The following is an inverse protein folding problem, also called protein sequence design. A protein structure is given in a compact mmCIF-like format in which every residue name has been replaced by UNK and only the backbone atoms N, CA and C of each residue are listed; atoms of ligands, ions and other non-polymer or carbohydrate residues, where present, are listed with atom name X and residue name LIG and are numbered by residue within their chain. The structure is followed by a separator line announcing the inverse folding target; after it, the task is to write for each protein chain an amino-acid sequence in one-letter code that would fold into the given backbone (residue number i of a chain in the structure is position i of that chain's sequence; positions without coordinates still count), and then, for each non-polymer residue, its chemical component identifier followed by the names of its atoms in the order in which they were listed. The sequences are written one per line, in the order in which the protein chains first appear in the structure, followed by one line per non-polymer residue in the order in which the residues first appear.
data_IF_071886893121
#
_entry.id   IF_071886893121
#
_cell.length_a   1.000
_cell.length_b   1.000
_cell.length_c   1.000
_cell.angle_alpha   90.00
_cell.angle_beta   90.00
_cell.angle_gamma   90.00
#
_symmetry.space_group_name_H-M   'P 1'
#
loop_
_entity.id
_entity.type
_entity.pdbx_description
1 polymer ?
#
# COMPACT_ATOMS: atom_id res chain seq x y z
N UNK A 1 0.96 45.70 -4.76
CA UNK A 1 2.34 46.27 -4.87
C UNK A 1 2.20 47.69 -4.74
N UNK A 2 2.82 48.34 -4.16
CA UNK A 2 2.91 50.12 -4.14
C UNK A 2 3.90 50.71 -5.06
N UNK A 3 2.92 52.12 -5.77
CA UNK A 3 3.26 52.04 -6.96
C UNK A 3 3.76 53.33 -6.16
N UNK A 4 4.88 54.25 -6.85
CA UNK A 4 5.35 56.00 -6.91
C UNK A 4 4.34 57.18 -6.99
N UNK A 5 4.04 57.69 -6.10
CA UNK A 5 3.17 58.65 -6.44
C UNK A 5 2.98 59.58 -7.40
N UNK A 6 4.46 59.41 -8.52
CA UNK A 6 4.38 60.39 -9.52
C UNK A 6 4.10 59.50 -10.89
N UNK A 7 3.46 58.27 -10.35
CA UNK A 7 3.42 57.48 -11.94
C UNK A 7 1.74 57.64 -12.32
N UNK A 8 1.05 58.24 -13.50
CA UNK A 8 -0.17 58.63 -13.81
C UNK A 8 -0.72 58.17 -14.93
N UNK A 9 0.11 56.90 -15.82
CA UNK A 9 0.34 56.42 -16.46
C UNK A 9 -0.67 54.78 -16.55
N UNK A 10 -1.41 54.10 -17.45
CA UNK A 10 -1.49 52.82 -17.83
C UNK A 10 -0.98 52.22 -17.10
N UNK A 11 -0.22 51.68 -16.26
CA UNK A 11 0.49 50.30 -15.86
C UNK A 11 -0.44 48.89 -16.09
N UNK A 12 0.32 47.84 -16.70
CA UNK A 12 -0.31 46.74 -16.76
C UNK A 12 0.53 45.38 -16.29
N UNK A 13 0.84 44.89 -15.20
CA UNK A 13 1.51 43.42 -14.99
C UNK A 13 0.74 42.81 -15.85
N UNK A 14 1.71 42.10 -16.69
CA UNK A 14 1.72 41.12 -17.83
C UNK A 14 2.61 39.75 -17.18
N UNK A 15 3.38 39.90 -16.72
CA UNK A 15 4.12 38.91 -16.29
C UNK A 15 4.71 38.70 -14.98
N UNK A 16 4.70 38.04 -13.96
CA UNK A 16 5.69 37.90 -12.96
C UNK A 16 6.70 36.87 -12.69
N UNK A 17 7.66 36.85 -11.97
CA UNK A 17 8.44 35.79 -11.80
C UNK A 17 9.25 35.72 -10.29
N UNK A 18 8.93 34.97 -9.07
CA UNK A 18 9.82 34.77 -7.79
C UNK A 18 10.03 33.77 -7.30
N UNK A 19 10.85 33.85 -5.97
CA UNK A 19 11.85 32.97 -5.04
C UNK A 19 11.39 33.39 -3.78
N UNK A 20 10.12 31.75 -3.79
CA UNK A 20 9.13 32.81 -2.54
C UNK A 20 9.52 31.31 -1.24
N UNK A 21 9.69 31.97 -0.44
CA UNK A 21 9.40 31.20 1.01
C UNK A 21 7.96 31.01 1.48
N UNK A 22 8.07 29.72 1.48
CA UNK A 22 6.68 28.89 2.12
C UNK A 22 6.39 28.47 3.33
N UNK A 23 5.16 28.95 4.32
CA UNK A 23 5.50 28.87 5.76
C UNK A 23 3.56 28.34 5.84
N UNK A 24 3.39 27.34 6.89
CA UNK A 24 2.39 27.08 7.49
C UNK A 24 2.55 27.68 9.29
N UNK A 25 1.12 28.10 9.93
CA UNK A 25 1.39 28.56 10.90
C UNK A 25 2.84 29.04 11.13
N UNK A 26 3.02 30.31 10.38
CA UNK A 26 4.26 31.20 10.66
C UNK A 26 5.85 29.83 10.83
N UNK A 27 5.19 28.59 11.01
CA UNK A 27 7.01 27.90 10.52
C UNK A 27 6.84 27.84 8.74
N UNK A 28 8.38 28.38 8.85
CA UNK A 28 8.64 27.44 7.40
C UNK A 28 8.60 26.47 6.63
N UNK A 29 7.75 25.96 5.42
CA UNK A 29 7.36 24.86 5.31
C UNK A 29 8.63 24.34 4.16
N UNK A 30 8.98 25.50 3.49
CA UNK A 30 9.88 24.84 2.39
C UNK A 30 9.59 26.36 0.88
N UNK A 31 10.37 26.02 0.64
CA UNK A 31 10.60 26.95 -1.08
C UNK A 31 9.51 26.55 -2.23
N UNK A 32 9.37 27.40 -2.63
CA UNK A 32 8.64 27.44 -4.07
C UNK A 32 9.20 27.99 -5.31
N UNK A 33 9.75 27.22 -6.30
CA UNK A 33 10.61 27.88 -7.03
C UNK A 33 10.01 28.68 -8.34
N UNK A 34 9.69 30.07 -7.96
CA UNK A 34 9.23 30.33 -9.27
C UNK A 34 9.75 31.13 -10.43
N UNK A 35 10.68 30.94 -10.21
CA UNK A 35 11.98 31.70 -11.54
C UNK A 35 11.69 32.12 -12.77
N UNK A 36 10.75 30.78 -13.17
CA UNK A 36 10.22 31.27 -14.65
C UNK A 36 8.94 32.17 -14.52
N UNK A 37 9.16 32.98 -15.63
CA UNK A 37 8.10 34.04 -16.36
C UNK A 37 6.64 33.49 -16.26
N UNK A 38 5.71 33.68 -15.13
CA UNK A 38 3.85 33.13 -14.96
C UNK A 38 3.25 34.36 -15.71
N UNK A 39 2.35 33.71 -16.37
CA UNK A 39 1.06 35.09 -16.60
C UNK A 39 0.95 35.74 -15.43
N UNK A 40 0.61 37.50 -15.55
CA UNK A 40 -0.26 37.40 -14.47
C UNK A 40 -1.19 39.12 -15.18
N UNK A 41 -2.26 39.11 -14.61
CA UNK A 41 -3.23 40.21 -14.69
C UNK A 41 -2.71 40.53 -13.25
N UNK A 42 -3.07 42.13 -13.51
CA UNK A 42 -3.63 43.64 -12.55
C UNK A 42 -4.29 44.18 -12.80
N UNK A 43 -5.22 44.62 -11.52
CA UNK A 43 -6.12 45.71 -11.75
C UNK A 43 -5.57 46.82 -10.24
N UNK A 44 -6.30 47.69 -10.69
CA UNK A 44 -6.05 48.89 -10.00
C UNK A 44 -6.40 49.13 -8.74
N UNK A 45 -6.90 48.92 -7.42
CA UNK A 45 -7.36 49.12 -6.47
C UNK A 45 -7.58 50.68 -5.97
N UNK A 46 -8.07 51.21 -5.39
CA UNK A 46 -8.62 52.65 -4.91
C UNK A 46 -7.82 52.46 -3.74
N UNK A 47 -6.77 53.16 -3.52
CA UNK A 47 -6.17 53.40 -2.33
C UNK A 47 -7.07 54.92 -1.46
N UNK A 48 -6.91 54.38 -0.14
CA UNK A 48 -7.02 55.73 0.69
C UNK A 48 -6.82 56.72 0.48
N UNK A 49 -7.27 58.30 0.70
CA UNK A 49 -6.70 59.58 0.33
C UNK A 49 -4.92 59.74 0.66
N UNK A 50 -4.31 58.86 1.57
CA UNK A 50 -2.80 58.91 2.23
C UNK A 50 -2.11 57.98 1.77
N UNK A 51 -2.50 56.84 1.01
CA UNK A 51 -1.88 56.02 0.17
C UNK A 51 -1.49 56.00 -1.71
N UNK A 52 -0.74 56.18 -1.50
CA UNK A 52 -0.14 56.06 -3.00
C UNK A 52 -1.15 54.95 -4.00
N UNK A 53 -1.06 54.99 -5.36
CA UNK A 53 -2.20 54.34 -5.90
C UNK A 53 -1.20 52.50 -6.25
N UNK A 54 -2.54 51.45 -5.66
CA UNK A 54 -2.60 50.54 -4.96
C UNK A 54 -2.43 49.17 -6.07
N UNK A 55 -1.73 48.11 -6.97
CA UNK A 55 -2.17 47.18 -7.53
C UNK A 55 -2.15 45.93 -7.24
N UNK A 56 -3.30 45.88 -7.19
CA UNK A 56 -3.70 43.72 -7.21
C UNK A 56 -3.35 42.94 -8.46
N UNK A 57 -2.07 42.09 -7.97
CA UNK A 57 -1.91 41.41 -8.86
C UNK A 57 -2.31 39.88 -8.90
N UNK A 58 -2.41 39.43 -9.79
CA UNK A 58 -3.09 37.90 -9.71
C UNK A 58 -2.55 37.23 -10.51
N UNK A 59 -1.95 35.86 -10.15
CA UNK A 59 -1.47 35.09 -11.46
C UNK A 59 -1.85 33.59 -10.94
N UNK A 60 -1.98 32.91 -12.05
CA UNK A 60 -1.68 31.08 -11.50
C UNK A 60 -0.52 31.08 -11.72
N UNK A 61 -0.06 30.17 -10.67
CA UNK A 61 0.81 29.29 -10.12
C UNK A 61 0.72 27.89 -10.78
N UNK A 62 1.46 28.05 -12.44
CA UNK A 62 1.53 26.60 -13.35
C UNK A 62 3.06 26.50 -12.63
N UNK A 63 3.03 25.06 -12.54
CA UNK A 63 4.50 24.18 -12.61
C UNK A 63 5.62 24.50 -11.43
N UNK A 64 5.25 24.78 -10.48
CA UNK A 64 6.01 25.24 -9.63
C UNK A 64 6.45 24.18 -8.27
N UNK A 65 7.10 23.18 -8.72
CA UNK A 65 7.25 22.39 -7.20
C UNK A 65 7.84 23.18 -5.60
N UNK A 66 6.66 22.53 -5.29
CA UNK A 66 7.12 23.20 -3.60
C UNK A 66 8.46 22.08 -3.49
N UNK A 67 9.35 22.77 -2.94
CA UNK A 67 10.49 22.16 -2.24
C UNK A 67 10.44 22.59 -0.59
N UNK A 68 10.31 20.92 0.00
CA UNK A 68 10.30 21.04 1.22
C UNK A 68 10.97 21.30 1.96
N UNK A 69 11.50 21.74 3.03
CA UNK A 69 12.65 21.89 3.96
C UNK A 69 12.18 20.89 5.04
N UNK A 70 11.04 21.49 5.89
CA UNK A 70 10.72 20.99 7.41
C UNK A 70 9.80 19.89 6.85
N UNK A 71 10.46 18.92 7.63
CA UNK A 71 9.46 17.15 7.32
C UNK A 71 8.59 17.44 8.93
N UNK A 72 8.66 18.01 9.59
CA UNK A 72 7.48 18.53 10.80
C UNK A 72 6.55 19.43 10.26
N UNK A 73 7.00 20.18 10.14
CA UNK A 73 5.54 21.23 8.87
C UNK A 73 4.98 20.54 7.98
N UNK A 74 5.45 20.08 7.55
CA UNK A 74 5.25 18.91 6.52
C UNK A 74 4.07 18.64 6.89
N UNK A 75 4.48 17.27 7.53
CA UNK A 75 3.70 16.72 8.71
C UNK A 75 2.24 16.94 9.35
N UNK A 76 2.19 17.86 9.98
CA UNK A 76 1.41 18.89 10.12
C UNK A 76 0.27 19.24 9.04
N UNK A 77 0.92 19.76 7.85
CA UNK A 77 0.30 20.32 6.51
C UNK A 77 -0.88 19.00 5.95
N UNK A 78 0.46 17.49 5.81
CA UNK A 78 -0.73 16.72 5.82
C UNK A 78 -1.72 16.55 6.15
N UNK A 79 -1.38 16.43 7.53
CA UNK A 79 -2.54 16.37 8.64
C UNK A 79 -3.69 16.33 8.83
N UNK A 80 -3.43 18.09 8.80
CA UNK A 80 -4.45 19.39 8.28
C UNK A 80 -5.51 18.66 6.66
N UNK A 81 -4.73 18.48 6.09
CA UNK A 81 -4.99 18.71 4.63
C UNK A 81 -6.42 16.94 4.42
N UNK A 82 -6.00 15.85 5.33
CA UNK A 82 -6.24 14.72 5.44
C UNK A 82 -7.45 14.43 6.19
N UNK A 83 -7.30 14.92 7.26
CA UNK A 83 -7.96 14.80 8.46
C UNK A 83 -8.83 15.90 8.93
N UNK A 84 -8.54 17.25 8.78
CA UNK A 84 -9.02 18.69 8.64
C UNK A 84 -10.15 19.26 7.75
N UNK A 85 -10.23 18.16 6.96
CA UNK A 85 -11.81 18.24 6.15
C UNK A 85 -12.00 19.45 5.23
N UNK A 86 -10.97 20.34 5.55
CA UNK A 86 -11.02 21.84 4.98
C UNK A 86 -9.93 22.36 4.24
N UNK A 87 -9.55 23.20 3.38
CA UNK A 87 -8.24 23.64 3.05
C UNK A 87 -7.32 24.12 3.64
N UNK A 88 -6.30 24.15 3.37
CA UNK A 88 -4.76 24.75 4.25
C UNK A 88 -4.18 25.93 3.54
N UNK A 89 -4.09 26.87 4.37
CA UNK A 89 -3.46 28.20 4.03
C UNK A 89 -2.25 28.12 4.12
N UNK A 90 -1.46 28.31 3.19
CA UNK A 90 0.20 28.06 3.08
C UNK A 90 0.70 29.90 2.62
N UNK A 91 0.92 30.50 3.98
CA UNK A 91 1.71 31.74 3.89
C UNK A 91 3.18 32.20 2.80
N UNK A 92 2.88 32.64 1.67
CA UNK A 92 4.14 32.94 1.13
C UNK A 92 4.91 34.15 1.55
N UNK A 93 6.19 34.59 1.27
CA UNK A 93 6.95 35.72 1.52
C UNK A 93 7.85 35.38 0.25
N UNK A 94 8.18 36.77 -0.46
CA UNK A 94 8.93 36.23 -1.86
C UNK A 94 9.28 37.58 -2.09
N UNK A 95 10.42 38.13 -2.85
CA UNK A 95 10.86 38.35 -3.44
C UNK A 95 10.48 38.47 -5.06
N UNK A 96 9.49 39.17 -5.18
CA UNK A 96 8.93 39.40 -7.04
C UNK A 96 9.84 40.32 -8.05
N UNK A 97 9.94 40.11 -9.14
CA UNK A 97 10.27 40.86 -9.82
C UNK A 97 8.66 40.77 -11.29
N UNK A 98 8.33 42.02 -10.94
CA UNK A 98 7.21 42.25 -12.01
C UNK A 98 7.84 42.95 -13.70
N UNK A 99 6.81 42.25 -14.79
CA UNK A 99 7.37 42.93 -16.15
C UNK A 99 5.83 43.60 -16.17
N UNK A 100 6.17 44.91 -16.60
CA UNK A 100 5.20 45.62 -16.69
C UNK A 100 5.58 46.36 -18.07
N UNK A 101 4.13 46.75 -18.60
CA UNK A 101 3.97 46.80 -19.63
C UNK A 101 3.47 48.46 -19.64
N UNK A 102 4.03 49.49 -20.71
CA UNK A 102 4.24 50.99 -20.35
C UNK A 102 3.95 52.00 -21.79
N UNK A 103 3.33 52.85 -22.10
CA UNK A 103 3.52 53.38 -22.97
C UNK A 103 4.99 53.78 -23.77
N UNK A 104 5.50 53.27 -23.32
CA UNK A 104 7.16 53.53 -23.42
C UNK A 104 8.23 52.33 -23.98
N UNK A 105 7.54 51.37 -23.40
CA UNK A 105 7.52 49.80 -23.77
C UNK A 105 7.83 48.92 -22.35
N UNK A 106 8.35 48.07 -22.47
CA UNK A 106 8.51 46.82 -21.26
C UNK A 106 9.81 47.30 -20.35
N UNK A 107 9.20 47.31 -18.96
CA UNK A 107 9.76 47.83 -17.62
C UNK A 107 10.14 46.31 -16.67
N UNK A 108 11.01 46.27 -16.61
CA UNK A 108 11.27 44.78 -15.35
C UNK A 108 11.21 45.63 -13.97
N UNK A 109 10.49 45.92 -13.22
CA UNK A 109 10.99 46.13 -12.24
C UNK A 109 11.57 44.63 -10.71
N UNK A 110 12.34 45.06 -10.00
CA UNK A 110 12.77 43.71 -9.25
C UNK A 110 13.31 43.76 -8.21
N UNK A 111 12.53 42.46 -7.42
CA UNK A 111 12.87 42.12 -5.96
C UNK A 111 12.19 43.16 -5.36
N UNK A 112 10.74 43.11 -5.27
CA UNK A 112 9.47 43.78 -4.68
C UNK A 112 9.41 42.65 -3.99
N UNK A 113 9.33 43.22 -2.32
CA UNK A 113 9.57 42.59 -1.41
C UNK A 113 7.43 42.32 -1.08
N UNK A 114 7.06 40.95 -0.94
CA UNK A 114 5.57 40.27 -1.47
C UNK A 114 5.16 39.39 -0.22
N UNK A 115 4.02 39.59 0.15
CA UNK A 115 3.23 38.65 1.18
C UNK A 115 2.60 38.32 0.41
N UNK A 116 1.69 37.03 0.74
CA UNK A 116 -0.04 36.63 0.59
C UNK A 116 0.33 35.27 1.15
N UNK A 117 -1.05 34.39 0.98
CA UNK A 117 -1.49 33.55 1.07
C UNK A 117 -1.82 32.51 0.15
N UNK A 118 -1.70 31.34 -0.47
CA UNK A 118 -1.91 29.91 -1.18
C UNK A 118 -2.98 29.64 -0.76
N UNK A 119 -3.83 29.48 -0.89
CA UNK A 119 -5.07 28.03 -0.03
C UNK A 119 -4.96 26.71 -1.14
N UNK A 120 -4.45 25.93 -0.61
CA UNK A 120 -4.33 24.71 -0.82
C UNK A 120 -6.05 23.70 -0.49
N UNK A 121 -6.12 23.17 -1.68
CA UNK A 121 -7.83 22.65 -1.97
C UNK A 121 -7.76 21.01 -0.73
N UNK A 122 -8.87 21.11 -0.13
CA UNK A 122 -8.86 19.89 0.72
C UNK A 122 -8.77 18.56 -0.29
N UNK A 123 -8.48 16.93 0.22
CA UNK A 123 -8.71 16.39 -0.08
C UNK A 123 -10.19 16.11 -0.18
N UNK A 124 -11.02 15.79 -1.22
CA UNK A 124 -12.34 15.37 -1.39
C UNK A 124 -12.54 14.08 -0.03
N UNK A 125 -13.47 14.18 0.63
CA UNK A 125 -14.19 13.21 1.42
C UNK A 125 -14.30 11.90 0.81
N UNK A 126 -13.54 10.90 0.64
CA UNK A 126 -13.77 9.60 -0.19
C UNK A 126 -12.30 9.07 -0.65
N UNK A 127 -11.24 10.42 -0.43
CA UNK A 127 -9.68 9.80 -1.11
C UNK A 127 -8.92 9.31 -0.47
N UNK A 128 -9.12 8.73 0.85
CA UNK A 128 -7.97 7.93 1.88
C UNK A 128 -8.69 6.46 1.95
N UNK A 129 -9.60 6.31 2.15
CA UNK A 129 -10.60 5.05 2.13
C UNK A 129 -10.64 3.97 1.13
N UNK A 130 -10.28 4.99 -0.03
CA UNK A 130 -10.57 4.59 -1.61
C UNK A 130 -8.92 3.80 -1.65
N UNK A 131 -8.58 3.78 -1.21
CA UNK A 131 -6.57 3.36 -1.58
C UNK A 131 -6.59 2.07 -1.28
N UNK A 132 -6.91 1.46 -2.40
CA UNK A 132 -6.69 -0.06 -2.60
C UNK A 132 -5.23 -0.74 -3.34
N UNK A 133 -4.30 -0.72 -2.87
CA UNK A 133 -3.25 -1.19 -3.59
C UNK A 133 -3.67 -2.37 -4.18
N UNK A 134 -3.48 -2.53 -5.33
CA UNK A 134 -3.23 -3.99 -5.90
C UNK A 134 -2.30 -4.78 -6.49
N UNK A 135 -1.51 -5.76 -5.56
CA UNK A 135 -0.21 -5.95 -5.46
C UNK A 135 -0.12 -6.94 -6.62
N UNK A 136 1.16 -6.97 -7.40
CA UNK A 136 0.77 -7.93 -8.36
C UNK A 136 2.00 -8.19 -8.65
N UNK A 137 2.44 -9.26 -9.41
CA UNK A 137 4.03 -10.03 -10.02
C UNK A 137 4.99 -10.20 -8.58
N UNK A 138 3.86 -10.38 -7.40
CA UNK A 138 5.22 -10.87 -6.60
C UNK A 138 6.21 -12.19 -6.66
N UNK A 139 7.34 -11.48 -6.52
CA UNK A 139 8.56 -12.25 -6.03
C UNK A 139 9.21 -12.77 -4.99
N UNK A 140 10.09 -13.62 -4.96
CA UNK A 140 11.07 -13.63 -3.83
C UNK A 140 12.82 -13.71 -4.54
N UNK A 141 13.12 -12.23 -4.05
CA UNK A 141 14.78 -12.03 -4.89
C UNK A 141 15.67 -12.91 -3.62
N UNK A 142 15.42 -13.10 -2.44
CA UNK A 142 16.51 -13.92 -1.82
C UNK A 142 15.54 -14.15 -0.37
N UNK A 143 16.52 -15.41 0.23
CA UNK A 143 15.87 -15.90 1.29
C UNK A 143 17.06 -15.98 2.63
N UNK A 144 17.02 -15.50 3.43
CA UNK A 144 17.57 -15.90 4.92
C UNK A 144 17.31 -16.75 5.69
N UNK A 145 17.55 -17.17 6.72
CA UNK A 145 17.16 -18.25 7.70
C UNK A 145 16.19 -17.93 8.29
N UNK A 146 15.87 -16.68 8.47
CA UNK A 146 14.42 -16.16 9.10
C UNK A 146 13.66 -14.77 8.10
N UNK A 147 14.58 -14.52 6.95
CA UNK A 147 14.30 -13.38 6.48
C UNK A 147 13.59 -14.12 5.03
N UNK A 148 13.10 -13.48 4.42
CA UNK A 148 12.45 -13.47 3.08
C UNK A 148 12.46 -12.01 2.80
N UNK A 149 13.24 -11.70 1.46
CA UNK A 149 13.34 -10.41 0.47
C UNK A 149 12.32 -10.62 -0.29
N UNK A 150 11.14 -9.52 -0.87
CA UNK A 150 10.35 -9.75 -1.84
C UNK A 150 10.15 -8.63 -2.40
N UNK A 151 10.10 -8.73 -3.82
CA UNK A 151 9.38 -7.61 -5.09
C UNK A 151 8.09 -7.80 -5.23
N UNK A 152 7.52 -6.86 -5.56
CA UNK A 152 6.18 -6.57 -6.22
C UNK A 152 5.75 -5.29 -6.50
N UNK A 153 4.99 -5.47 -8.03
CA UNK A 153 4.73 -4.30 -8.82
C UNK A 153 3.51 -3.98 -7.78
N UNK A 154 3.48 -2.70 -7.68
CA UNK A 154 2.21 -2.23 -6.81
C UNK A 154 1.60 -1.62 -7.87
N UNK A 155 0.05 -1.12 -7.54
CA UNK A 155 -0.80 -0.19 -8.57
C UNK A 155 -1.54 0.43 -7.38
N UNK A 156 -1.82 1.66 -7.80
CA UNK A 156 -2.68 1.90 -7.30
C UNK A 156 -3.33 3.44 -7.54
N UNK A 157 -4.43 4.16 -7.01
CA UNK A 157 -5.25 5.38 -7.44
C UNK A 157 -4.68 6.11 -6.47
N UNK A 158 -3.81 7.70 -6.94
CA UNK A 158 -3.61 8.90 -6.32
C UNK A 158 -5.26 9.78 -5.91
N UNK A 159 -6.06 9.95 -5.39
CA UNK A 159 -7.27 10.51 -4.96
C UNK A 159 -7.27 11.66 -5.43
N UNK A 160 -5.90 12.81 -5.65
CA UNK A 160 -5.92 14.00 -4.90
C UNK A 160 -5.43 14.69 -6.46
N UNK A 161 -5.59 16.06 -6.16
CA UNK A 161 -5.40 16.90 -7.63
C UNK A 161 -3.86 16.69 -8.23
N UNK A 162 -3.22 16.67 -7.25
CA UNK A 162 -1.75 16.70 -6.65
C UNK A 162 -0.55 15.69 -7.20
N UNK A 163 0.46 15.84 -8.00
CA UNK A 163 1.32 15.09 -7.97
C UNK A 163 2.62 14.81 -7.07
N UNK A 164 3.42 14.43 -6.85
CA UNK A 164 4.49 14.10 -6.13
C UNK A 164 5.61 13.57 -6.48
N UNK A 165 6.72 13.84 -6.20
CA UNK A 165 7.51 13.12 -6.77
C UNK A 165 8.57 12.41 -5.18
N UNK A 166 8.72 11.25 -4.89
CA UNK A 166 8.82 10.63 -3.63
C UNK A 166 10.90 9.96 -3.94
N UNK A 167 11.77 10.11 -4.01
CA UNK A 167 13.34 10.31 -3.86
C UNK A 167 13.18 8.65 -3.23
N UNK A 168 12.93 8.19 -1.84
CA UNK A 168 12.85 7.01 -1.06
C UNK A 168 11.56 6.87 -0.33
N UNK A 169 11.23 6.13 -0.12
CA UNK A 169 10.29 5.44 0.86
C UNK A 169 10.15 4.72 1.64
N UNK A 170 10.76 4.59 3.06
CA UNK A 170 10.29 2.79 4.11
C UNK A 170 9.13 2.80 4.51
N UNK A 171 8.56 1.95 4.38
CA UNK A 171 7.54 1.38 5.27
C UNK A 171 7.25 0.38 6.42
N UNK A 172 7.53 0.82 7.62
CA UNK A 172 7.39 -0.45 8.36
C UNK A 172 5.85 -1.41 8.29
N UNK A 173 6.13 -2.61 8.66
CA UNK A 173 5.39 -3.53 8.57
C UNK A 173 4.88 -4.31 9.84
N UNK A 174 3.79 -3.51 10.00
CA UNK A 174 3.33 -4.01 11.86
C UNK A 174 2.38 -4.81 11.89
N UNK A 175 1.93 -5.76 12.77
CA UNK A 175 0.67 -6.24 12.92
C UNK A 175 0.31 -6.26 14.61
N UNK A 176 -0.52 -5.52 15.53
CA UNK A 176 -0.93 -5.49 16.49
C UNK A 176 0.50 -5.00 17.51
N UNK A 177 0.68 -3.72 16.47
CA UNK A 177 2.06 -2.88 16.99
C UNK A 177 3.29 -3.15 16.81
N UNK A 178 3.37 -5.29 16.57
CA UNK A 178 4.80 -5.74 16.68
C UNK A 178 5.18 -5.51 15.16
N UNK A 179 6.75 -4.96 14.98
CA UNK A 179 7.54 -4.88 13.30
C UNK A 179 7.37 -6.53 13.14
N UNK A 180 7.08 -7.16 12.09
CA UNK A 180 7.23 -7.64 11.33
C UNK A 180 8.11 -7.71 9.91
N UNK A 181 8.51 -6.67 9.10
CA UNK A 181 9.38 -6.64 8.30
C UNK A 181 8.97 -4.76 7.48
N UNK A 182 9.88 -4.61 7.09
CA UNK A 182 9.49 -3.46 6.24
C UNK A 182 9.77 -3.38 4.37
N UNK A 183 8.93 -2.12 4.09
CA UNK A 183 8.70 -1.94 2.51
C UNK A 183 9.11 -0.76 2.02
N UNK A 184 10.17 -0.99 0.95
CA UNK A 184 10.72 0.53 0.53
C UNK A 184 10.64 0.60 -1.15
N UNK A 185 10.56 2.01 -1.59
CA UNK A 185 10.41 2.08 -2.80
C UNK A 185 11.37 3.19 -3.29
N UNK A 186 11.70 3.14 -4.52
CA UNK A 186 12.75 4.44 -4.85
C UNK A 186 12.46 5.17 -5.89
N UNK A 187 12.33 6.56 -6.21
CA UNK A 187 12.21 7.20 -7.57
C UNK A 187 10.75 7.23 -7.49
N UNK A 188 9.86 7.29 -6.70
CA UNK A 188 8.36 7.09 -6.99
C UNK A 188 7.57 8.47 -7.51
N UNK A 189 6.97 8.29 -8.57
CA UNK A 189 6.41 9.40 -9.18
C UNK A 189 4.88 9.34 -8.73
N UNK A 190 4.23 10.02 -8.46
CA UNK A 190 3.07 9.86 -7.90
C UNK A 190 2.43 10.63 -8.30
N UNK A 191 1.12 10.46 -9.82
CA UNK A 191 0.75 11.54 -10.26
C UNK A 191 -0.77 11.17 -10.27
N UNK A 192 -1.64 12.44 -10.56
CA UNK A 192 -2.99 12.70 -10.18
C UNK A 192 -3.71 11.18 -10.72
N UNK A 193 -4.57 10.44 -10.45
CA UNK A 193 -5.57 9.36 -10.88
C UNK A 193 -4.58 8.04 -10.73
N UNK A 194 -4.64 7.27 -11.89
CA UNK A 194 -3.87 5.84 -11.98
C UNK A 194 -2.63 5.90 -11.79
N UNK A 195 -1.65 4.98 -11.02
CA UNK A 195 -0.35 4.81 -11.16
C UNK A 195 0.03 3.14 -11.16
N UNK A 196 0.72 2.80 -11.73
CA UNK A 196 1.00 1.42 -12.21
C UNK A 196 2.42 1.34 -12.21
N UNK A 197 2.75 -0.34 -12.20
CA UNK A 197 3.70 -0.92 -12.00
C UNK A 197 5.30 -0.32 -11.22
N UNK A 198 4.29 0.37 -9.92
CA UNK A 198 5.40 1.00 -8.98
C UNK A 198 5.76 -0.45 -8.35
N UNK A 199 7.68 -0.03 -8.34
CA UNK A 199 8.51 -0.98 -7.88
C UNK A 199 8.71 -1.44 -6.58
N UNK A 200 8.05 -2.10 -5.40
CA UNK A 200 8.45 -2.38 -4.06
C UNK A 200 9.28 -3.24 -3.83
N UNK A 201 10.24 -3.08 -2.76
CA UNK A 201 11.10 -4.17 -2.39
C UNK A 201 10.75 -4.47 -0.60
N UNK A 202 10.05 -5.88 -0.24
CA UNK A 202 9.89 -5.68 0.85
C UNK A 202 10.58 -6.77 1.97
N UNK A 203 11.57 -6.48 3.14
CA UNK A 203 11.84 -7.16 3.94
C UNK A 203 10.95 -7.96 5.04
N UNK A 204 10.62 -9.01 5.00
CA UNK A 204 9.97 -10.16 6.22
C UNK A 204 11.30 -10.32 6.71
N UNK A 205 11.26 -10.14 7.97
CA UNK A 205 12.09 -10.74 8.92
C UNK A 205 11.47 -10.58 10.27
N UNK A 206 10.45 -10.97 10.66
CA UNK A 206 9.85 -10.63 12.17
C UNK A 206 10.50 -11.40 13.82
N UNK A 207 11.78 -12.32 13.07
CA UNK A 207 12.16 -12.67 14.12
C UNK A 207 13.27 -11.61 14.49
N UNK A 208 14.47 -11.29 13.68
CA UNK A 208 15.41 -9.95 13.72
C UNK A 208 14.69 -9.20 14.07
N UNK A 209 13.82 -8.26 13.87
CA UNK A 209 13.13 -7.59 13.91
C UNK A 209 12.16 -7.18 15.39
N UNK A 210 11.64 -8.15 15.40
CA UNK A 210 10.45 -8.22 16.98
C UNK A 210 10.97 -9.18 17.99
N UNK A 211 11.71 -10.08 17.64
CA UNK A 211 12.22 -10.85 18.53
C UNK A 211 11.34 -12.03 18.80
N UNK A 212 11.38 -13.08 19.70
CA UNK A 212 10.40 -14.22 19.60
C UNK A 212 8.83 -13.89 19.61
N UNK A 213 8.31 -12.60 20.29
CA UNK A 213 7.23 -12.28 19.81
C UNK A 213 6.58 -11.66 18.30
N UNK A 214 7.77 -11.40 17.38
CA UNK A 214 7.36 -11.28 16.37
C UNK A 214 7.52 -12.14 15.65
N UNK A 215 8.20 -12.84 15.80
CA UNK A 215 8.25 -14.48 14.90
C UNK A 215 7.04 -14.70 15.28
N UNK A 216 6.18 -15.18 16.68
CA UNK A 216 4.52 -15.36 16.90
C UNK A 216 3.84 -14.86 16.32
N UNK A 217 3.85 -13.43 16.55
CA UNK A 217 2.93 -12.91 15.29
C UNK A 217 2.85 -12.80 14.22
N UNK A 218 4.26 -12.73 13.21
CA UNK A 218 4.79 -12.99 12.00
C UNK A 218 3.82 -14.59 11.38
N UNK A 219 3.92 -15.57 12.01
CA UNK A 219 3.72 -16.98 12.16
C UNK A 219 1.85 -16.96 12.19
N UNK A 220 1.14 -16.35 13.06
CA UNK A 220 0.02 -15.84 13.12
C UNK A 220 -0.58 -15.39 11.62
N UNK A 221 0.29 -13.83 11.43
CA UNK A 221 -0.30 -13.20 10.36
C UNK A 221 0.00 -14.01 9.51
N UNK A 222 0.82 -14.90 8.85
CA UNK A 222 0.69 -15.58 7.31
C UNK A 222 -0.23 -16.81 7.87
N UNK A 223 -0.32 -17.66 8.80
CA UNK A 223 -1.53 -18.30 8.97
C UNK A 223 -2.69 -17.98 8.70
N UNK A 224 -2.77 -16.92 9.30
CA UNK A 224 -4.40 -16.66 9.12
C UNK A 224 -4.31 -16.14 7.93
N UNK A 225 -3.89 -14.92 7.25
CA UNK A 225 -3.65 -14.87 5.65
C UNK A 225 -3.87 -16.19 4.90
N UNK A 226 -3.32 -16.99 4.86
CA UNK A 226 -3.06 -18.78 4.07
C UNK A 226 -4.63 -19.03 4.63
N UNK A 227 -5.13 -18.81 5.60
CA UNK A 227 -6.46 -19.33 5.74
C UNK A 227 -7.66 -18.92 4.99
N UNK A 228 -7.01 -17.73 4.62
CA UNK A 228 -8.23 -16.74 4.09
C UNK A 228 -9.12 -15.95 5.23
N UNK A 229 -8.60 -15.59 6.66
CA UNK A 229 -9.36 -15.03 7.65
C UNK A 229 -8.81 -13.75 8.40
N UNK A 230 -7.86 -13.21 6.94
CA UNK A 230 -7.41 -11.82 7.25
C UNK A 230 -8.39 -11.01 7.72
N UNK A 231 -8.61 -10.49 9.16
CA UNK A 231 -9.27 -9.16 9.46
C UNK A 231 -8.20 -8.15 9.57
N UNK A 232 -8.12 -7.20 9.31
CA UNK A 232 -7.61 -5.77 9.54
C UNK A 232 -8.01 -5.10 10.64
N UNK A 233 -7.47 -4.59 11.43
CA UNK A 233 -7.82 -4.06 13.13
C UNK A 233 -7.20 -2.32 13.43
N UNK A 234 -7.59 -1.98 14.03
CA UNK A 234 -7.31 -0.44 14.13
C UNK A 234 -5.68 -0.50 14.87
N UNK A 235 -4.66 -0.58 14.86
CA UNK A 235 -3.28 0.08 15.22
C UNK A 235 -2.08 -0.48 14.30
N UNK A 236 -2.47 -0.79 13.08
CA UNK A 236 -1.14 -0.83 12.18
C UNK A 236 0.28 0.00 11.96
N UNK A 237 -0.14 1.28 12.45
CA UNK A 237 0.87 2.16 12.29
C UNK A 237 1.22 3.15 13.98
N UNK A 238 2.02 2.34 14.78
CA UNK A 238 1.90 3.37 16.43
C UNK A 238 2.97 4.71 16.50
N UNK A 239 3.68 4.34 15.11
CA UNK A 239 4.74 5.90 14.91
C UNK A 239 3.97 7.24 15.08
N UNK A 240 2.85 6.83 14.84
CA UNK A 240 2.00 8.64 14.71
C UNK A 240 0.22 7.89 14.46
N UNK A 241 -0.48 8.30 15.89
CA UNK A 241 -1.38 8.03 16.24
C UNK A 241 -2.63 8.31 15.17
N UNK A 242 -2.35 9.75 15.23
CA UNK A 242 -3.32 10.25 14.09
C UNK A 242 -3.30 10.06 12.38
N UNK A 243 -2.40 9.58 12.22
CA UNK A 243 -1.58 9.05 10.67
C UNK A 243 -1.98 6.97 10.83
N UNK A 244 -1.93 6.72 11.96
CA UNK A 244 -2.20 5.11 12.05
C UNK A 244 -3.98 5.30 11.95
N UNK A 245 -4.88 6.22 12.93
CA UNK A 245 -5.84 6.05 12.41
C UNK A 245 -6.36 6.56 11.24
N UNK A 246 -5.56 7.13 10.49
CA UNK A 246 -5.94 7.68 8.95
C UNK A 246 -5.58 6.03 7.92
N UNK A 247 -4.37 5.76 7.96
CA UNK A 247 -3.70 4.60 7.26
C UNK A 247 -4.61 3.77 7.77
N UNK A 248 -5.41 3.01 8.94
CA UNK A 248 -5.96 1.84 9.20
C UNK A 248 -7.28 1.62 7.94
N UNK A 249 -7.52 2.92 7.39
CA UNK A 249 -8.70 2.94 6.37
C UNK A 249 -7.76 2.99 5.38
N UNK A 250 -6.47 2.82 4.84
CA UNK A 250 -5.98 2.45 3.68
C UNK A 250 -5.79 0.59 4.01
N UNK A 251 -6.67 0.31 3.36
CA UNK A 251 -6.57 -1.11 2.83
C UNK A 251 -5.96 -1.59 1.94
N UNK A 252 -5.00 -2.36 2.74
CA UNK A 252 -4.31 -2.93 2.05
C UNK A 252 -3.95 -3.98 1.12
N UNK A 253 -5.17 -4.21 0.20
CA UNK A 253 -5.27 -6.22 -0.65
C UNK A 253 -4.11 -6.60 -1.22
N UNK A 254 -3.71 -7.40 0.00
CA UNK A 254 -2.72 -8.24 -0.40
C UNK A 254 -3.81 -9.69 -1.29
N UNK A 255 -2.75 -10.19 -2.02
CA UNK A 255 -3.41 -11.25 -3.19
C UNK A 255 -3.38 -12.38 -2.15
N UNK A 256 -4.59 -12.64 -1.58
CA UNK A 256 -4.63 -13.76 -0.18
C UNK A 256 -4.34 -15.14 -1.26
N UNK A 257 -3.40 -16.12 -0.84
CA UNK A 257 -3.66 -17.58 -1.43
C UNK A 257 -4.62 -18.00 -1.35
N UNK A 258 -6.16 -17.81 -1.88
CA UNK A 258 -7.55 -18.26 -1.53
C UNK A 258 -7.24 -19.54 -0.99
N UNK A 259 -7.38 -20.41 0.07
CA UNK A 259 -7.51 -21.79 -0.01
C UNK A 259 -8.81 -22.44 0.30
N UNK A 260 -9.54 -21.88 -0.05
CA UNK A 260 -10.75 -22.19 0.47
C UNK A 260 -11.39 -22.85 -0.72
N UNK A 261 -11.62 -24.03 -0.71
CA UNK A 261 -12.22 -24.97 -1.69
C UNK A 261 -13.89 -24.64 -1.79
N UNK A 262 -14.29 -23.41 -2.16
CA UNK A 262 -15.83 -23.48 -2.77
C UNK A 262 -16.12 -22.18 -3.21
N UNK A 263 -16.87 -21.87 -4.18
CA UNK A 263 -17.74 -21.20 -4.39
C UNK A 263 -17.81 -20.09 -5.80
N UNK A 264 -17.37 -20.58 -6.76
CA UNK A 264 -17.37 -19.87 -8.02
C UNK A 264 -16.78 -20.65 -9.01
N UNK A 265 -17.13 -20.92 -10.27
CA UNK A 265 -16.33 -21.97 -11.24
C UNK A 265 -14.97 -21.25 -11.89
N UNK A 266 -14.93 -20.17 -11.55
CA UNK A 266 -13.46 -18.86 -11.93
C UNK A 266 -11.88 -19.14 -11.24
N UNK A 267 -12.23 -19.16 -9.98
CA UNK A 267 -11.66 -19.25 -8.75
C UNK A 267 -10.19 -20.07 -8.71
N UNK A 268 -9.25 -19.98 -8.89
CA UNK A 268 -8.00 -20.62 -8.55
C UNK A 268 -7.15 -20.54 -7.53
N UNK A 269 -7.98 -21.61 -6.81
CA UNK A 269 -6.80 -21.70 -5.11
C UNK A 269 -5.93 -22.48 -5.53
N UNK A 270 -5.17 -22.75 -3.92
CA UNK A 270 -4.11 -23.77 -3.85
C UNK A 270 -4.11 -24.72 -4.10
N UNK A 271 -5.14 -25.64 -3.36
CA UNK A 271 -5.88 -26.50 -3.88
C UNK A 271 -6.58 -26.79 -4.20
N UNK A 272 -6.40 -27.42 -5.37
CA UNK A 272 -7.33 -27.54 -6.65
C UNK A 272 -8.02 -28.47 -6.67
N UNK A 273 -7.53 -29.88 -6.09
CA UNK A 273 -8.40 -30.61 -6.30
C UNK A 273 -7.50 -31.67 -5.18
N UNK A 274 -8.96 -32.70 -4.07
CA UNK A 274 -8.77 -33.52 -3.98
C UNK A 274 -8.86 -35.20 -4.03
N UNK A 275 -7.72 -36.23 -3.48
CA UNK A 275 -8.49 -37.53 -3.73
C UNK A 275 -7.82 -38.55 -3.34
N UNK A 276 -9.04 -38.62 -2.23
CA UNK A 276 -9.22 -40.08 -1.53
C UNK A 276 -9.07 -41.52 -2.00
N UNK A 277 -7.94 -42.33 -1.96
CA UNK A 277 -8.11 -43.42 -2.27
C UNK A 277 -8.04 -44.67 -0.81
N UNK A 278 -9.20 -44.98 -0.64
CA UNK A 278 -9.69 -46.06 0.04
C UNK A 278 -9.26 -47.36 0.54
N UNK A 279 -8.63 -48.17 -0.58
CA UNK A 279 -7.77 -49.27 -0.49
C UNK A 279 -6.12 -49.35 -0.03
N UNK A 280 -5.78 -48.11 -0.73
CA UNK A 280 -4.46 -48.10 -0.46
C UNK A 280 -4.07 -46.84 0.96
N UNK A 281 -5.52 -46.22 1.43
CA UNK A 281 -5.37 -45.53 2.42
C UNK A 281 -4.66 -44.26 2.13
N UNK A 282 -4.52 -43.87 1.35
CA UNK A 282 -3.52 -42.20 0.70
C UNK A 282 -4.44 -41.51 -0.03
N UNK A 283 -4.31 -39.83 0.41
CA UNK A 283 -4.72 -38.99 -0.45
C UNK A 283 -3.31 -38.15 -1.59
N UNK A 284 -3.99 -37.54 -2.27
CA UNK A 284 -3.20 -36.95 -3.07
C UNK A 284 -4.01 -35.39 -3.31
N UNK A 285 -3.13 -34.95 -3.62
CA UNK A 285 -3.91 -32.79 -4.01
C UNK A 285 -3.07 -32.42 -4.89
N UNK A 286 -4.23 -32.07 -5.84
CA UNK A 286 -3.57 -30.78 -6.76
C UNK A 286 -3.38 -29.49 -6.50
N UNK A 287 -2.26 -29.35 -6.58
CA UNK A 287 -1.67 -27.92 -6.10
C UNK A 287 -1.33 -26.72 -6.48
N UNK A 288 -2.06 -25.46 -6.50
CA UNK A 288 -1.30 -24.67 -7.19
C UNK A 288 -0.81 -23.20 -6.31
N UNK A 289 1.02 -23.60 -7.17
CA UNK A 289 1.33 -22.22 -6.58
C UNK A 289 0.73 -21.08 -6.86
N UNK A 290 0.91 -20.39 -5.74
CA UNK A 290 0.68 -18.89 -5.96
C UNK A 290 1.85 -18.07 -6.39
N UNK A 291 2.79 -18.95 -6.28
CA UNK A 291 4.21 -17.93 -6.94
C UNK A 291 4.69 -18.53 -8.39
N UNK A 292 4.93 -17.39 -9.14
CA UNK A 292 5.03 -17.68 -10.58
C UNK A 292 6.48 -17.97 -10.96
N UNK A 293 7.38 -17.72 -9.88
CA UNK A 293 9.01 -17.62 -10.12
C UNK A 293 9.94 -18.58 -8.99
N UNK A 294 8.74 -19.20 -8.14
CA UNK A 294 9.44 -19.82 -7.03
C UNK A 294 8.86 -20.80 -6.86
N UNK A 295 9.79 -22.18 -6.09
CA UNK A 295 9.49 -23.65 -6.01
C UNK A 295 8.96 -23.15 -4.34
N UNK A 296 7.55 -23.49 -3.62
CA UNK A 296 7.52 -23.66 -2.40
C UNK A 296 8.03 -25.16 -1.85
N UNK A 297 8.58 -25.59 -0.87
CA UNK A 297 8.13 -27.01 -0.61
C UNK A 297 7.89 -27.21 0.53
N UNK A 298 7.07 -28.15 0.80
CA UNK A 298 5.77 -28.77 1.79
C UNK A 298 6.92 -29.48 2.67
N UNK A 299 7.24 -29.32 3.71
CA UNK A 299 8.12 -30.29 4.25
C UNK A 299 7.76 -30.86 5.61
N UNK A 300 6.67 -30.47 6.52
CA UNK A 300 5.97 -31.23 7.15
C UNK A 300 4.13 -31.26 7.14
N UNK A 301 3.44 -32.48 6.84
CA UNK A 301 2.09 -31.76 7.62
C UNK A 301 1.99 -32.49 8.41
N UNK A 302 0.58 -31.79 9.13
CA UNK A 302 0.20 -32.34 10.27
C UNK A 302 -1.42 -32.19 9.90
N UNK A 303 -2.27 -32.70 9.74
CA UNK A 303 -3.67 -32.75 9.36
C UNK A 303 -4.98 -33.69 9.45
N UNK A 304 -5.80 -33.16 9.90
CA UNK A 304 -6.72 -33.79 10.01
C UNK A 304 -7.85 -33.53 9.62
N UNK A 305 -9.02 -34.18 8.86
CA UNK A 305 -10.34 -33.61 7.98
C UNK A 305 -11.29 -34.02 8.78
N UNK A 306 -12.29 -32.83 9.06
CA UNK A 306 -13.76 -33.09 8.93
C UNK A 306 -14.58 -33.16 8.35
N UNK A 307 -15.52 -34.24 8.46
CA UNK A 307 -17.21 -33.79 8.26
C UNK A 307 -18.30 -33.92 9.29
N UNK A 308 -18.37 -32.57 9.18
CA UNK A 308 -19.38 -32.10 10.30
C UNK A 308 -18.53 -32.27 10.93
N UNK A 309 -18.98 -32.52 12.48
CA UNK A 309 -17.90 -32.73 13.69
C UNK A 309 -17.09 -33.96 13.94
N UNK A 310 -17.33 -35.08 13.25
CA UNK A 310 -16.60 -36.05 12.70
C UNK A 310 -14.79 -35.99 12.15
N UNK A 311 -13.63 -36.48 13.06
CA UNK A 311 -12.62 -37.18 12.18
C UNK A 311 -12.79 -38.08 11.26
N UNK A 312 -12.40 -37.51 9.52
CA UNK A 312 -12.73 -38.71 8.96
C UNK A 312 -11.71 -39.14 7.78
N UNK A 313 -10.35 -38.20 8.45
CA UNK A 313 -9.09 -38.31 8.26
C UNK A 313 -7.76 -37.58 8.69
N UNK A 314 -6.98 -38.37 8.77
CA UNK A 314 -5.31 -37.79 9.30
C UNK A 314 -4.22 -38.20 8.69
N UNK A 315 -3.56 -36.84 8.42
CA UNK A 315 -2.16 -37.45 7.44
C UNK A 315 -1.43 -36.54 8.68
N UNK A 316 -0.46 -37.64 8.85
CA UNK A 316 1.17 -36.98 9.08
C UNK A 316 1.90 -37.46 8.19
N UNK A 317 2.97 -36.45 7.90
CA UNK A 317 3.93 -36.61 6.78
C UNK A 317 4.86 -35.80 7.06
N UNK A 318 6.14 -36.04 6.90
CA UNK A 318 7.18 -35.44 6.79
C UNK A 318 8.61 -35.37 6.25
N UNK A 319 8.31 -36.30 4.99
CA UNK A 319 8.85 -35.91 3.88
C UNK A 319 8.97 -34.90 2.85
N UNK A 320 10.07 -33.65 2.50
CA UNK A 320 9.58 -32.50 1.81
C UNK A 320 9.40 -33.40 0.18
N UNK A 321 7.97 -32.31 -0.58
CA UNK A 321 8.06 -32.42 -1.61
C UNK A 321 8.03 -31.29 -2.10
N UNK A 322 7.74 -30.87 -3.58
CA UNK A 322 8.13 -29.51 -4.22
C UNK A 322 6.72 -29.36 -4.71
N UNK A 323 6.22 -27.90 -4.89
CA UNK A 323 5.12 -27.56 -5.66
C UNK A 323 5.38 -26.09 -6.43
N UNK A 324 6.01 -26.56 -7.43
CA UNK A 324 6.91 -25.67 -8.73
C UNK A 324 5.34 -24.61 -9.32
N UNK A 325 5.85 -23.47 -9.73
CA UNK A 325 5.21 -22.52 -9.80
C UNK A 325 4.01 -23.44 -11.52
N UNK A 326 2.71 -23.12 -11.06
CA UNK A 326 1.64 -23.58 -11.62
C UNK A 326 0.98 -24.83 -10.73
N UNK A 327 0.58 -25.69 -11.51
CA UNK A 327 -0.05 -27.16 -11.09
C UNK A 327 0.66 -28.03 -11.08
N UNK A 328 0.27 -28.66 -9.90
CA UNK A 328 1.38 -29.61 -9.30
C UNK A 328 0.63 -30.74 -8.70
N UNK A 329 0.97 -32.05 -8.53
CA UNK A 329 0.31 -33.46 -7.64
C UNK A 329 1.22 -33.58 -6.87
N UNK A 330 0.98 -33.79 -5.51
CA UNK A 330 1.64 -33.91 -4.21
C UNK A 330 2.07 -35.51 -4.50
N UNK A 331 2.84 -35.92 -3.63
CA UNK A 331 2.98 -37.13 -3.42
C UNK A 331 1.66 -37.90 -3.08
N UNK A 332 1.66 -38.99 -3.24
CA UNK A 332 0.10 -40.19 -1.90
C UNK A 332 0.46 -39.89 -0.67
N UNK A 333 -0.19 -38.85 0.17
CA UNK A 333 -0.09 -38.92 1.52
C UNK A 333 -0.75 -40.23 2.17
N UNK A 334 -0.19 -40.77 3.37
CA UNK A 334 -1.06 -41.64 3.87
C UNK A 334 -1.77 -41.26 4.76
N UNK A 335 -3.17 -41.75 4.68
CA UNK A 335 -4.19 -41.54 5.57
C UNK A 335 -4.55 -42.16 6.39
N UNK A 336 -4.68 -41.85 7.97
CA UNK A 336 -5.68 -42.98 8.76
C UNK A 336 -6.97 -42.29 8.74
N UNK A 337 -8.04 -43.08 8.37
CA UNK A 337 -9.59 -42.36 8.72
C UNK A 337 -10.41 -43.25 9.79
N UNK A 338 -9.34 -44.07 10.85
CA UNK A 338 -10.15 -44.46 11.67
C UNK A 338 -11.53 -45.45 11.28
N UNK A 339 -12.28 -45.55 12.82
CA UNK A 339 -13.04 -46.65 12.00
C UNK A 339 -14.35 -45.64 11.86
N UNK A 340 -14.50 -44.95 12.36
CA UNK A 340 -15.63 -43.95 11.90
C UNK A 340 -15.54 -42.84 10.66
N UNK A 341 -14.31 -42.71 10.33
CA UNK A 341 -14.15 -41.75 8.84
C UNK A 341 -14.08 -42.74 8.03
N UNK A 342 -14.09 -44.06 8.05
CA UNK A 342 -13.71 -45.29 6.95
C UNK A 342 -15.10 -45.32 6.68
N UNK A 343 -16.57 -45.25 7.24
CA UNK A 343 -17.86 -45.92 6.91
C UNK A 343 -18.26 -44.53 5.93
N UNK A 344 -18.20 -43.21 6.90
CA UNK A 344 -18.32 -41.89 6.30
C UNK A 344 -17.53 -41.50 4.77
N UNK A 345 -16.34 -41.71 4.97
CA UNK A 345 -15.69 -41.73 3.59
C UNK A 345 -16.08 -42.41 2.28
N UNK A 346 -16.55 -44.39 2.79
CA UNK A 346 -16.79 -45.17 2.28
C UNK A 346 -18.31 -45.24 1.62
N UNK A 347 -19.23 -44.03 2.49
CA UNK A 347 -20.59 -43.91 2.27
C UNK A 347 -20.57 -43.07 1.06
N UNK A 348 -19.49 -41.94 0.79
CA UNK A 348 -19.12 -41.09 -0.39
C UNK A 348 -18.48 -41.67 -1.74
N UNK A 349 -18.30 -43.07 -1.74
CA UNK A 349 -17.67 -43.60 -2.93
C UNK A 349 -17.93 -43.89 -4.27
N UNK A 350 -17.50 -42.98 -5.10
CA UNK A 350 -17.46 -42.83 -6.15
C UNK A 350 -17.93 -41.32 -6.67
N UNK A 351 -18.22 -40.32 -5.33
CA UNK A 351 -18.95 -38.73 -5.22
C UNK A 351 -17.81 -38.00 -4.52
N UNK A 352 -18.45 -36.89 -4.54
CA UNK A 352 -17.44 -36.01 -3.43
C UNK A 352 -17.50 -35.42 -2.24
N UNK A 353 -16.72 -35.64 -1.45
CA UNK A 353 -17.06 -35.24 -0.05
C UNK A 353 -16.61 -33.87 0.82
N UNK A 354 -17.04 -33.24 0.83
CA UNK A 354 -17.26 -32.00 1.12
C UNK A 354 -16.33 -31.83 2.54
N UNK A 355 -15.10 -31.20 2.85
CA UNK A 355 -14.84 -31.41 4.61
C UNK A 355 -14.41 -30.02 4.80
N UNK A 356 -14.23 -30.21 6.52
CA UNK A 356 -13.08 -29.06 6.82
C UNK A 356 -12.03 -29.38 7.06
N UNK A 357 -11.18 -28.77 7.30
CA UNK A 357 -9.21 -29.39 7.36
C UNK A 357 -8.66 -28.46 8.37
N UNK A 358 -7.86 -28.95 9.58
CA UNK A 358 -7.16 -28.27 10.16
C UNK A 358 -5.53 -28.88 10.40
N UNK A 359 -4.77 -27.89 9.71
CA UNK A 359 -3.45 -28.52 9.49
C UNK A 359 -2.14 -27.74 10.15
N UNK A 360 -1.05 -28.05 10.64
CA UNK A 360 -0.26 -27.88 10.65
C UNK A 360 1.04 -28.17 9.43
N UNK A 361 1.37 -27.31 8.88
CA UNK A 361 2.44 -27.04 7.35
C UNK A 361 3.50 -26.65 7.72
N UNK A 362 4.70 -27.20 7.43
CA UNK A 362 6.23 -26.95 7.27
C UNK A 362 5.92 -26.38 5.84
N UNK A 363 6.69 -24.95 5.89
CA UNK A 363 6.57 -24.02 4.41
C UNK A 363 8.22 -23.69 4.21
N UNK A 364 8.78 -24.42 3.30
CA UNK A 364 10.23 -24.13 2.79
C UNK A 364 10.01 -23.23 1.52
N UNK A 365 10.74 -21.74 0.91
CA UNK A 365 11.10 -21.32 0.40
C UNK A 365 13.16 -20.78 0.66
N UNK A 366 13.58 -21.31 -0.23
CA UNK A 366 14.83 -21.36 -0.53
C UNK A 366 15.90 -21.96 0.96
N UNK A 367 16.50 -20.70 1.65
CA UNK A 367 16.56 -20.78 3.15
C UNK A 367 16.19 -20.66 4.00
N UNK A 368 14.96 -20.00 4.09
CA UNK A 368 13.89 -19.62 4.61
C UNK A 368 12.70 -20.69 4.94
N UNK A 369 12.52 -21.59 6.43
CA UNK A 369 11.26 -22.38 6.69
C UNK A 369 10.84 -22.00 7.73
N UNK A 370 9.41 -22.51 7.79
CA UNK A 370 8.50 -21.74 8.66
C UNK A 370 7.32 -23.37 8.82
N UNK A 371 6.95 -23.00 10.05
CA UNK A 371 5.49 -23.80 10.44
C UNK A 371 4.31 -23.23 11.08
N UNK A 372 3.38 -23.37 10.07
CA UNK A 372 2.12 -22.53 9.57
C UNK A 372 1.14 -23.59 10.05
N UNK A 373 0.01 -22.89 10.96
CA UNK A 373 -1.54 -23.33 10.57
C UNK A 373 -2.65 -23.02 9.89
N UNK A 374 -3.17 -23.91 9.49
CA UNK A 374 -4.04 -23.63 8.70
C UNK A 374 -5.40 -24.55 9.03
N UNK A 375 -6.86 -23.59 8.65
CA UNK A 375 -8.31 -23.74 8.92
C UNK A 375 -8.91 -23.58 7.50
N UNK A 376 -9.45 -24.55 6.71
CA UNK A 376 -9.85 -24.39 6.04
C UNK A 376 -11.56 -25.13 5.99
N UNK A 377 -12.62 -24.88 5.01
CA UNK A 377 -13.71 -25.40 4.84
C UNK A 377 -14.00 -25.22 3.50
N UNK A 378 -15.40 -26.49 3.52
CA UNK A 378 -15.77 -26.50 1.84
C UNK A 378 -14.65 -27.76 1.25
N UNK A 379 -13.56 -27.84 1.33
CA UNK A 379 -12.97 -28.51 0.71
C UNK A 379 -13.15 -30.19 -0.30
N UNK A 380 -13.79 -29.75 -1.12
CA UNK A 380 -14.10 -31.05 -1.78
C UNK A 380 -13.32 -32.48 -2.13
N UNK A 381 -13.66 -33.40 -1.41
CA UNK A 381 -12.05 -34.49 -2.18
C UNK A 381 -13.32 -35.71 -3.20
N UNK A 382 -12.44 -35.69 -3.54
CA UNK A 382 -13.12 -37.35 -4.56
C UNK A 382 -12.73 -38.30 -3.99
N UNK A 383 -13.48 -39.18 -4.04
CA UNK A 383 -13.27 -40.52 -2.90
C UNK A 383 -13.39 -41.88 -4.20
N UNK A 384 -12.49 -42.33 -3.86
CA UNK A 384 -11.81 -43.64 -5.17
C UNK A 384 -11.56 -44.52 -3.96
N UNK A 385 -11.85 -45.68 -4.78
CA UNK A 385 -11.24 -47.04 -4.47
C UNK A 385 -9.43 -46.63 -4.44
#
# INVERSE_FOLDING_TARGET
VALPEEMNFNISVGRVRANADVFYHGAKLGYLDLSKWQNANSTRIASAKDEGPLLAVQSAIEKAPLTVTDDDVFTDVLNALLFGGKGVELGIKADVDVEMETALGQLAVRKIPAEGSVPVKPIKRGGVGSFTPKIGNLQILDTGKTSLTLTALVNFTNPTEYSATVPFVDINILTNGTLLGHATAKDVSVVPGVNTNILVTAIWDPRTLGGEEGHRVGVEFLSQYISGCLRTHEGTIPAQPSLGRALSKFGVDLPTPNLRGGGDKDEKHFIQDATMHLITSTANFVLLSPLKTSTIYVTYINATAFHNEDAVGHIVYDLPFAVPPGSSTSPRLPVDFGSIGYDEVKGALGGTLRMAAKATVGVRLGKWEERIWYQGEGIGAKIRL
#
